data_IF_082526562825
#
_entry.id   IF_082526562825
#
_cell.length_a   1.000
_cell.length_b   1.000
_cell.length_c   1.000
_cell.angle_alpha   90.00
_cell.angle_beta   90.00
_cell.angle_gamma   90.00
#
_symmetry.space_group_name_H-M   'P 1'
#
loop_
_entity.id
_entity.type
_entity.pdbx_description
1 polymer ?
#
# COMPACT_ATOMS: atom_id res chain seq x y z
N UNK A 1 0.76 -26.33 -43.88
CA UNK A 1 1.14 -27.35 -42.55
C UNK A 1 1.54 -26.01 -42.09
N UNK A 2 1.25 -25.06 -41.29
CA UNK A 2 1.73 -24.21 -40.09
C UNK A 2 2.46 -25.06 -38.96
N UNK A 3 3.93 -24.86 -38.71
CA UNK A 3 4.71 -24.95 -37.27
C UNK A 3 4.60 -24.05 -36.43
N UNK A 4 3.91 -23.92 -35.63
CA UNK A 4 4.00 -23.12 -34.34
C UNK A 4 4.70 -23.63 -33.71
N UNK A 5 6.54 -22.85 -33.73
CA UNK A 5 6.86 -23.16 -32.61
C UNK A 5 6.86 -22.52 -31.44
N UNK A 6 6.36 -22.95 -30.45
CA UNK A 6 5.95 -22.33 -28.95
C UNK A 6 7.39 -22.48 -28.75
N UNK A 7 8.00 -21.35 -28.37
CA UNK A 7 9.26 -20.52 -28.06
C UNK A 7 8.82 -20.79 -25.96
N UNK A 8 9.27 -22.08 -25.72
CA UNK A 8 9.45 -21.96 -24.28
C UNK A 8 10.64 -20.86 -23.83
N UNK A 9 10.45 -19.67 -23.12
CA UNK A 9 10.51 -18.20 -22.26
C UNK A 9 11.08 -18.67 -21.47
N UNK A 10 12.13 -19.39 -21.36
CA UNK A 10 13.42 -19.60 -20.02
C UNK A 10 13.60 -18.71 -18.90
N UNK A 11 12.76 -17.79 -19.20
CA UNK A 11 12.64 -16.85 -17.81
C UNK A 11 12.42 -16.98 -16.22
N UNK A 12 11.54 -18.56 -16.85
CA UNK A 12 11.31 -19.55 -15.48
C UNK A 12 12.49 -19.73 -14.78
N UNK A 13 13.35 -20.20 -15.20
CA UNK A 13 14.21 -21.26 -14.69
C UNK A 13 15.68 -20.81 -13.66
N UNK A 14 15.52 -19.64 -13.55
CA UNK A 14 16.67 -18.89 -12.20
C UNK A 14 15.62 -18.51 -11.14
N UNK A 15 14.60 -17.86 -10.78
CA UNK A 15 14.17 -17.74 -9.86
C UNK A 15 13.11 -18.28 -9.24
N UNK A 16 13.77 -18.56 -7.63
CA UNK A 16 12.70 -19.71 -7.00
C UNK A 16 11.49 -19.13 -6.58
N UNK A 17 11.25 -17.71 -6.70
CA UNK A 17 9.68 -17.34 -6.42
C UNK A 17 8.84 -17.66 -7.65
N UNK A 18 9.25 -17.25 -8.82
CA UNK A 18 8.48 -17.42 -9.68
C UNK A 18 8.41 -19.49 -10.39
N UNK A 19 9.06 -19.70 -9.72
CA UNK A 19 9.11 -21.45 -9.81
C UNK A 19 8.23 -21.91 -8.77
N UNK A 20 8.37 -21.60 -7.54
CA UNK A 20 7.18 -21.68 -6.45
C UNK A 20 6.24 -21.73 -6.81
N UNK A 21 5.72 -20.39 -7.27
CA UNK A 21 4.35 -20.05 -7.15
C UNK A 21 3.57 -20.97 -8.52
N UNK A 22 4.67 -21.13 -9.53
CA UNK A 22 4.18 -21.88 -10.73
C UNK A 22 3.73 -23.63 -10.57
N UNK A 23 4.70 -23.83 -8.95
CA UNK A 23 4.19 -25.12 -8.65
C UNK A 23 2.94 -25.03 -7.57
N UNK A 24 3.02 -24.00 -6.93
CA UNK A 24 1.52 -23.91 -6.09
C UNK A 24 0.62 -23.73 -6.59
N UNK A 25 1.03 -23.12 -8.35
CA UNK A 25 -0.69 -22.57 -8.71
C UNK A 25 -1.36 -21.39 -7.97
N UNK A 26 -0.14 -20.79 -7.41
CA UNK A 26 -1.04 -19.39 -6.07
C UNK A 26 0.01 -18.36 -6.27
N UNK A 27 -0.50 -16.92 -6.79
CA UNK A 27 -0.04 -15.96 -6.30
C UNK A 27 -0.42 -15.15 -4.49
N UNK A 28 0.45 -15.01 -4.19
CA UNK A 28 0.07 -14.88 -2.39
C UNK A 28 0.43 -13.27 -2.75
N UNK A 29 -1.32 -12.30 -2.57
CA UNK A 29 -0.88 -10.52 -2.45
C UNK A 29 -1.15 -10.25 -1.06
N UNK A 30 -0.01 -9.57 -0.44
CA UNK A 30 -0.12 -9.30 0.54
C UNK A 30 -0.79 -7.48 0.17
N UNK A 31 -1.99 -7.03 0.92
CA UNK A 31 -2.39 -5.81 0.74
C UNK A 31 -2.90 -5.72 2.25
N UNK A 32 -2.87 -4.07 2.61
CA UNK A 32 -3.46 -3.58 4.08
C UNK A 32 -5.37 -3.72 4.35
N UNK A 33 -5.86 -3.65 3.23
CA UNK A 33 -7.47 -3.89 3.16
C UNK A 33 -8.34 -2.66 3.48
N UNK A 34 -7.72 -1.29 4.00
CA UNK A 34 -7.96 -0.55 4.31
C UNK A 34 -7.73 1.06 3.84
N UNK A 35 -7.67 0.97 2.82
CA UNK A 35 -7.59 2.29 1.64
C UNK A 35 -8.71 2.05 0.50
N UNK A 36 -9.85 2.98 1.33
CA UNK A 36 -11.03 3.39 0.11
C UNK A 36 -10.74 3.09 -1.38
N UNK A 37 -11.04 2.40 -2.45
CA UNK A 37 -10.97 2.28 -3.77
C UNK A 37 -10.10 1.96 -4.20
N UNK A 38 -9.09 1.72 -3.24
CA UNK A 38 -7.35 0.76 -3.75
C UNK A 38 -7.62 -0.94 -3.11
N UNK A 39 -7.64 -0.72 -1.81
CA UNK A 39 -7.92 -2.30 -1.07
C UNK A 39 -8.31 -1.86 0.21
N UNK A 40 -10.12 -2.15 -0.32
CA UNK A 40 -10.89 -2.30 1.19
C UNK A 40 -11.55 -3.05 1.50
N UNK A 41 -11.50 -3.79 2.83
CA UNK A 41 -12.37 -4.64 3.07
C UNK A 41 -13.74 -4.75 3.02
N UNK A 42 -15.01 -5.16 2.42
CA UNK A 42 -16.12 -5.22 2.85
C UNK A 42 -16.39 -5.89 4.17
N UNK A 43 -18.17 -5.18 4.70
CA UNK A 43 -18.48 -6.04 5.82
C UNK A 43 -18.85 -7.42 5.40
N UNK A 44 -18.62 -7.79 4.48
CA UNK A 44 -18.56 -9.45 3.78
C UNK A 44 -17.24 -10.34 4.04
N UNK A 45 -16.39 -9.16 4.52
CA UNK A 45 -15.07 -9.62 4.81
C UNK A 45 -14.13 -9.64 3.50
N UNK A 46 -14.66 -9.58 1.90
CA UNK A 46 -14.20 -9.74 1.00
C UNK A 46 -13.35 -8.35 0.71
N UNK A 47 -11.92 -8.49 0.44
CA UNK A 47 -11.49 -7.21 0.15
C UNK A 47 -11.20 -6.97 -1.92
N UNK A 48 -11.53 -5.65 -2.12
CA UNK A 48 -11.90 -5.28 -3.28
C UNK A 48 -11.09 -3.73 -3.68
N UNK A 49 -10.89 -3.44 -4.82
CA UNK A 49 -10.40 -2.20 -5.39
C UNK A 49 -9.47 -2.46 -6.51
N UNK A 50 -8.77 -1.34 -7.11
CA UNK A 50 -8.17 -1.25 -7.66
C UNK A 50 -6.82 -2.16 -7.45
N UNK A 51 -6.37 -2.05 -6.68
CA UNK A 51 -5.23 -3.13 -6.02
C UNK A 51 -5.64 -4.28 -6.18
N UNK A 52 -6.58 -5.03 -5.80
CA UNK A 52 -7.31 -5.91 -6.26
C UNK A 52 -7.21 -6.55 -7.45
N UNK A 53 -8.15 -5.68 -8.66
CA UNK A 53 -7.96 -6.04 -9.87
C UNK A 53 -6.86 -6.36 -10.56
N UNK A 54 -5.93 -4.94 -9.98
CA UNK A 54 -4.31 -5.40 -10.80
C UNK A 54 -3.96 -6.94 -10.48
N UNK A 55 -4.33 -7.06 -9.19
CA UNK A 55 -3.65 -8.55 -8.39
C UNK A 55 -4.04 -9.65 -9.11
N UNK A 56 -5.58 -9.75 -9.20
CA UNK A 56 -6.42 -10.37 -10.13
C UNK A 56 -5.74 -10.46 -11.80
N UNK A 57 -5.38 -9.28 -12.51
CA UNK A 57 -5.06 -9.55 -13.80
C UNK A 57 -3.47 -10.10 -13.74
N UNK A 58 -2.89 -10.00 -13.31
CA UNK A 58 -1.51 -10.56 -12.95
C UNK A 58 -1.41 -11.93 -12.53
N UNK A 59 -2.06 -12.26 -11.66
CA UNK A 59 -2.55 -13.90 -11.24
C UNK A 59 -2.88 -14.50 -12.82
N UNK A 60 -4.82 -14.18 -13.30
CA UNK A 60 -4.65 -14.26 -14.16
C UNK A 60 -4.11 -14.50 -15.98
N UNK A 61 -2.89 -13.93 -15.70
CA UNK A 61 -1.99 -13.63 -17.10
C UNK A 61 -1.08 -14.65 -16.99
N UNK A 62 -0.67 -14.98 -15.45
CA UNK A 62 -0.04 -15.99 -14.78
C UNK A 62 -0.04 -17.51 -15.16
N UNK A 63 -2.01 -17.62 -14.92
CA UNK A 63 -2.52 -18.87 -15.08
C UNK A 63 -2.80 -19.01 -13.63
N UNK A 64 -2.76 -19.12 -12.88
CA UNK A 64 -2.52 -19.03 -11.36
C UNK A 64 -3.66 -18.33 -10.64
N UNK A 65 -3.90 -18.99 -9.45
CA UNK A 65 -5.36 -18.66 -8.18
C UNK A 65 -4.40 -17.02 -7.51
N UNK A 66 -5.53 -16.17 -6.97
CA UNK A 66 -5.02 -15.16 -6.50
C UNK A 66 -5.56 -15.29 -5.55
N UNK A 67 -4.41 -15.33 -4.11
CA UNK A 67 -4.81 -15.77 -2.68
C UNK A 67 -4.30 -14.23 -1.76
N UNK A 68 -5.14 -14.05 -1.47
CA UNK A 68 -5.07 -12.41 -0.98
C UNK A 68 -4.83 -12.34 0.63
N UNK A 69 -4.05 -11.62 1.58
CA UNK A 69 -3.19 -11.72 2.66
C UNK A 69 -3.74 -10.17 2.98
N UNK A 70 -4.62 -9.74 3.85
CA UNK A 70 -4.81 -8.59 5.06
C UNK A 70 -3.52 -8.39 5.95
N UNK A 71 -2.91 -7.72 5.98
CA UNK A 71 -1.83 -7.06 6.96
C UNK A 71 -1.89 -5.89 7.64
N UNK A 72 -1.46 -5.40 8.79
CA UNK A 72 -1.01 -4.24 9.05
C UNK A 72 0.03 -3.71 8.12
N UNK A 73 -0.27 -2.53 7.33
CA UNK A 73 0.62 -1.92 6.42
C UNK A 73 2.33 -1.76 6.52
N UNK A 74 2.43 -1.41 8.23
CA UNK A 74 3.59 -1.45 8.58
C UNK A 74 4.35 -3.20 8.35
N UNK A 75 3.38 -4.05 8.06
CA UNK A 75 4.00 -5.18 8.14
C UNK A 75 3.93 -6.16 6.61
N UNK A 76 4.07 -5.16 5.70
CA UNK A 76 3.42 -5.96 4.31
C UNK A 76 4.47 -6.34 3.60
N UNK A 77 6.16 -5.10 3.88
CA UNK A 77 7.51 -5.23 3.53
C UNK A 77 7.86 -6.66 4.59
N UNK A 78 8.18 -6.74 5.51
CA UNK A 78 8.55 -7.71 6.30
C UNK A 78 7.89 -9.02 5.99
N UNK A 79 6.25 -9.32 5.46
CA UNK A 79 5.78 -10.37 4.96
C UNK A 79 6.87 -10.82 3.65
N UNK A 80 6.67 -9.71 2.33
CA UNK A 80 7.19 -9.95 1.62
C UNK A 80 8.72 -10.13 1.85
N UNK A 81 9.60 -10.02 2.63
CA UNK A 81 11.05 -9.90 2.58
C UNK A 81 11.35 -11.49 3.39
N UNK A 82 10.02 -11.94 4.22
CA UNK A 82 10.07 -13.23 5.05
C UNK A 82 9.13 -14.57 3.85
N UNK A 83 9.08 -14.21 2.68
CA UNK A 83 8.02 -14.91 1.94
C UNK A 83 6.93 -15.38 2.12
N UNK A 84 6.27 -14.76 3.47
CA UNK A 84 4.82 -14.89 3.33
C UNK A 84 4.12 -14.32 2.60
N UNK A 85 4.22 -13.12 1.31
CA UNK A 85 3.60 -12.90 0.49
C UNK A 85 4.73 -12.86 -0.68
N UNK A 86 3.84 -12.71 -2.03
CA UNK A 86 4.62 -13.01 -3.16
C UNK A 86 4.71 -11.81 -3.50
N UNK A 87 3.93 -10.51 -3.53
CA UNK A 87 4.00 -9.69 -3.76
C UNK A 87 2.82 -8.59 -2.85
N UNK A 88 3.34 -7.25 -3.49
CA UNK A 88 2.37 -6.32 -2.46
C UNK A 88 1.77 -5.50 -2.86
N UNK A 89 0.43 -5.35 -3.05
CA UNK A 89 -0.42 -3.89 -3.90
C UNK A 89 -1.40 -3.38 -2.44
N UNK A 90 -0.73 -2.38 -2.61
CA UNK A 90 -1.41 -1.34 -1.03
C UNK A 90 -1.35 -0.51 -1.28
N UNK A 91 -1.35 0.72 -2.26
CA UNK A 91 -1.24 1.86 -2.59
C UNK A 91 0.48 2.35 -2.11
N UNK A 92 1.61 1.29 -1.81
CA UNK A 92 2.67 2.05 -1.23
C UNK A 92 3.34 2.55 -2.23
N UNK A 93 3.99 3.75 -1.56
CA UNK A 93 4.73 4.31 -2.26
C UNK A 93 5.85 4.41 -2.77
N UNK A 94 6.24 4.28 -3.43
CA UNK A 94 7.81 3.73 -3.53
C UNK A 94 9.21 5.46 -3.09
N UNK A 95 9.94 4.76 -2.26
CA UNK A 95 10.81 5.16 -1.48
C UNK A 95 12.49 4.59 -1.48
N UNK A 96 13.40 5.32 -1.44
CA UNK A 96 15.20 4.95 -1.48
C UNK A 96 15.13 3.66 -0.51
N UNK A 97 14.49 4.21 0.92
CA UNK A 97 15.07 3.15 1.94
C UNK A 97 13.86 1.76 2.24
N UNK A 98 12.63 2.22 0.89
CA UNK A 98 11.77 0.90 1.11
C UNK A 98 12.39 0.03 -0.24
N UNK A 99 13.37 0.55 -1.42
CA UNK A 99 14.17 0.21 -2.54
C UNK A 99 15.14 -0.57 -2.31
N UNK A 100 15.54 -0.27 -1.13
CA UNK A 100 16.65 -1.06 -0.43
C UNK A 100 16.79 -2.20 0.06
N UNK A 101 15.50 -2.65 0.44
CA UNK A 101 14.31 -3.73 1.01
C UNK A 101 14.26 -4.92 -0.32
N UNK A 102 13.35 -4.19 -0.41
CA UNK A 102 12.37 -5.23 -1.88
C UNK A 102 12.48 -3.87 -3.51
N UNK A 103 12.37 -4.82 -4.33
CA UNK A 103 12.33 -4.21 -5.81
C UNK A 103 11.11 -3.79 -6.00
N UNK A 104 10.74 -2.56 -6.33
CA UNK A 104 9.21 -1.85 -6.85
C UNK A 104 9.38 -1.89 -8.45
N UNK A 105 8.05 -2.14 -8.74
CA UNK A 105 8.05 -2.09 -10.58
C UNK A 105 6.78 -0.99 -10.53
N UNK A 106 7.25 -0.43 -11.64
CA UNK A 106 5.78 0.98 -11.53
C UNK A 106 6.55 1.91 -11.69
N UNK A 107 6.12 3.41 -11.25
CA UNK A 107 4.45 3.30 -10.41
C UNK A 107 3.41 2.70 -11.45
N UNK A 108 2.34 2.49 -11.00
CA UNK A 108 1.24 2.11 -11.38
C UNK A 108 -0.02 2.99 -10.98
N UNK A 109 0.06 3.86 -10.24
CA UNK A 109 -0.84 4.72 -9.51
C UNK A 109 0.21 6.14 -9.61
N UNK A 110 -0.70 7.54 -9.35
CA UNK A 110 0.45 8.60 -9.00
C UNK A 110 -0.68 9.37 -8.29
N UNK A 111 0.08 9.76 -7.25
CA UNK A 111 -1.15 10.42 -6.47
C UNK A 111 0.06 11.70 -5.57
N UNK A 112 -0.91 12.41 -4.64
CA UNK A 112 -0.56 13.19 -3.67
C UNK A 112 -0.91 13.26 -2.35
N UNK A 113 0.05 13.49 -1.56
CA UNK A 113 -0.61 13.75 0.21
C UNK A 113 -1.74 14.87 0.46
N UNK A 114 -3.02 14.82 1.11
CA UNK A 114 -4.04 15.13 1.32
C UNK A 114 -3.96 15.18 3.10
N UNK A 115 -4.47 16.63 3.37
CA UNK A 115 -5.16 16.50 5.03
C UNK A 115 -6.64 16.73 4.81
N UNK A 116 -6.92 15.79 5.85
CA UNK A 116 -8.42 15.91 6.29
C UNK A 116 -8.24 16.55 7.59
N UNK A 117 -9.35 17.61 7.41
CA UNK A 117 -9.89 19.00 9.11
C UNK A 117 -10.91 19.12 8.77
N UNK A 118 -11.06 19.14 9.99
CA UNK A 118 -12.26 20.10 10.59
C UNK A 118 -12.42 21.69 10.40
N UNK A 119 -10.96 21.96 10.41
CA UNK A 119 -11.16 23.65 10.73
C UNK A 119 -11.23 24.00 9.27
N UNK A 120 -11.98 25.34 9.01
CA UNK A 120 -11.66 25.25 7.50
C UNK A 120 -10.69 26.69 7.22
N UNK A 121 -9.99 27.39 8.33
CA UNK A 121 -8.88 27.96 7.78
C UNK A 121 -7.49 27.05 7.79
N UNK A 122 -7.41 25.64 8.17
CA UNK A 122 -6.75 24.82 8.18
C UNK A 122 -6.68 24.20 6.55
N UNK A 123 -8.23 23.94 6.06
CA UNK A 123 -8.37 23.52 4.75
C UNK A 123 -7.85 24.48 3.25
N UNK A 124 -7.38 25.64 3.92
CA UNK A 124 -7.13 26.44 3.20
C UNK A 124 -5.60 26.70 3.05
N UNK A 125 -4.77 25.63 3.79
CA UNK A 125 -3.27 25.94 3.98
C UNK A 125 -2.84 24.67 2.63
N UNK A 126 -1.98 25.62 1.88
CA UNK A 126 -1.08 25.38 0.77
C UNK A 126 0.29 24.77 0.66
N UNK A 127 0.50 24.86 1.41
CA UNK A 127 2.28 24.92 2.36
C UNK A 127 2.12 24.14 3.83
N UNK A 128 3.13 23.21 3.71
CA UNK A 128 3.50 22.98 5.26
C UNK A 128 3.64 23.90 6.16
N UNK A 129 4.21 25.15 5.73
CA UNK A 129 4.59 26.22 6.93
C UNK A 129 3.32 26.80 7.32
N UNK A 130 2.11 26.40 6.75
CA UNK A 130 0.74 27.30 6.84
C UNK A 130 0.49 26.73 8.48
N UNK A 131 0.90 25.16 8.33
CA UNK A 131 0.71 24.60 9.48
C UNK A 131 1.34 24.61 10.62
N UNK A 132 2.66 25.45 10.71
CA UNK A 132 3.80 25.38 11.67
C UNK A 132 2.76 26.18 12.89
N UNK A 133 2.38 27.26 13.02
CA UNK A 133 2.08 28.01 13.78
C UNK A 133 1.10 27.52 14.43
N UNK A 134 0.13 26.72 13.96
CA UNK A 134 -1.34 26.23 14.23
C UNK A 134 -1.15 24.76 15.59
N UNK A 135 -1.47 25.45 16.87
CA UNK A 135 -1.62 23.92 17.90
C UNK A 135 -2.00 23.09 17.39
N UNK A 136 -1.88 21.95 16.65
CA UNK A 136 -2.16 21.04 15.74
C UNK A 136 -2.13 19.31 16.49
N UNK A 137 -3.18 18.90 16.57
CA UNK A 137 -2.56 17.14 16.84
C UNK A 137 -2.76 16.50 15.39
N UNK A 138 -1.90 15.82 14.79
CA UNK A 138 -2.44 15.15 13.89
C UNK A 138 -2.24 13.78 14.06
N UNK A 139 -3.26 12.83 13.03
CA UNK A 139 -3.06 11.56 13.26
C UNK A 139 -2.66 11.05 11.97
N UNK A 140 -1.49 9.99 12.20
CA UNK A 140 -0.79 9.38 11.03
C UNK A 140 -0.58 8.34 11.10
N UNK A 141 -1.11 6.86 9.99
CA UNK A 141 -0.95 5.92 9.27
C UNK A 141 0.81 5.58 9.94
N UNK A 142 0.74 4.68 11.04
CA UNK A 142 2.21 4.15 11.23
C UNK A 142 2.90 3.14 9.97
N UNK A 143 4.45 3.70 9.82
CA UNK A 143 4.71 3.33 8.92
C UNK A 143 4.55 3.80 6.90
N UNK A 144 3.64 4.73 7.27
CA UNK A 144 3.27 5.16 5.88
C UNK A 144 4.68 6.45 5.81
N UNK A 145 4.57 7.18 4.41
CA UNK A 145 5.13 7.96 4.01
C UNK A 145 4.66 9.70 4.34
N UNK A 146 3.44 9.53 5.22
CA UNK A 146 2.85 10.79 5.65
C UNK A 146 3.40 10.64 7.16
N UNK A 147 3.16 9.54 8.01
CA UNK A 147 4.14 9.64 9.10
C UNK A 147 5.77 10.39 9.12
N UNK A 148 6.20 9.87 8.07
CA UNK A 148 8.05 10.29 7.73
C UNK A 148 7.43 12.07 7.28
N UNK A 149 6.85 12.16 6.85
CA UNK A 149 6.58 13.78 6.25
C UNK A 149 6.43 14.47 7.28
N UNK A 150 5.16 14.47 8.26
CA UNK A 150 5.35 15.08 9.73
C UNK A 150 6.11 15.27 10.82
N UNK A 151 6.86 14.13 10.38
CA UNK A 151 8.10 13.72 11.44
C UNK A 151 8.87 14.75 11.16
N UNK A 152 9.29 14.58 9.79
CA UNK A 152 10.44 15.55 9.27
C UNK A 152 10.26 17.13 8.91
N UNK A 153 9.16 17.25 8.32
CA UNK A 153 8.38 19.04 7.83
C UNK A 153 7.65 19.86 9.20
N UNK A 154 7.05 18.79 9.87
CA UNK A 154 6.35 19.29 11.23
C UNK A 154 6.59 18.91 12.60
N UNK A 155 8.08 18.69 12.90
CA UNK A 155 8.30 18.09 14.46
C UNK A 155 8.25 18.72 15.34
N UNK A 156 6.99 19.98 15.19
CA UNK A 156 6.73 20.35 16.69
C UNK A 156 5.38 19.99 17.22
N UNK A 157 4.26 19.41 15.67
CA UNK A 157 3.23 19.40 15.92
C UNK A 157 3.06 17.32 16.28
N UNK A 158 1.59 18.16 17.38
CA UNK A 158 1.53 16.61 18.30
C UNK A 158 1.26 15.49 17.51
N UNK A 159 1.98 14.01 17.45
CA UNK A 159 1.32 13.07 16.47
C UNK A 159 0.33 11.95 17.22
N UNK A 160 -0.75 11.32 16.75
CA UNK A 160 -0.92 10.72 17.42
C UNK A 160 -0.92 9.43 16.25
N UNK A 161 -0.06 8.50 16.05
CA UNK A 161 -0.12 7.41 15.51
C UNK A 161 -1.04 6.29 15.51
N UNK A 162 -1.96 5.85 14.17
CA UNK A 162 -2.78 4.89 14.34
C UNK A 162 -2.54 3.90 13.24
N UNK A 163 -3.64 3.03 13.96
CA UNK A 163 -3.22 1.67 12.65
C UNK A 163 -3.68 1.81 10.95
N UNK A 164 -5.03 2.60 10.86
CA UNK A 164 -5.05 2.51 9.60
C UNK A 164 -5.92 3.66 9.53
N UNK A 165 -6.30 4.74 8.42
CA UNK A 165 -7.16 5.76 7.96
C UNK A 165 -8.40 5.73 8.54
N UNK A 166 -9.15 4.60 9.14
CA UNK A 166 -10.41 5.20 9.83
C UNK A 166 -10.19 5.10 10.96
N UNK A 167 -9.27 4.60 11.63
CA UNK A 167 -8.84 5.19 13.01
C UNK A 167 -8.76 7.18 13.16
N UNK A 168 -7.89 7.00 12.20
CA UNK A 168 -7.57 8.40 12.10
C UNK A 168 -8.63 9.63 11.51
N UNK A 169 -9.42 8.96 11.12
CA UNK A 169 -10.57 9.88 10.26
C UNK A 169 -11.57 9.89 11.83
N UNK A 170 -11.70 9.10 12.40
CA UNK A 170 -12.42 9.12 13.65
C UNK A 170 -11.95 10.12 14.75
N UNK A 171 -10.53 10.14 14.39
CA UNK A 171 -9.81 11.12 15.60
C UNK A 171 -10.20 12.53 15.38
N UNK A 172 -9.96 12.68 13.63
CA UNK A 172 -10.69 14.61 13.19
C UNK A 172 -11.83 14.49 13.54
N UNK A 173 -13.11 12.98 13.09
CA UNK A 173 -14.14 13.87 13.47
C UNK A 173 -15.14 13.99 15.31
N UNK A 174 -13.87 13.35 16.16
CA UNK A 174 -14.38 13.56 17.41
C UNK A 174 -14.05 14.74 17.98
N UNK A 175 -12.98 15.41 17.06
CA UNK A 175 -11.95 16.58 17.45
C UNK A 175 -10.70 16.15 18.31
N UNK A 176 -10.06 15.30 17.97
CA UNK A 176 -9.00 14.83 18.99
C UNK A 176 -7.64 14.50 18.18
N UNK A 177 -7.71 15.05 16.53
CA UNK A 177 -7.07 14.86 15.52
C UNK A 177 -7.36 16.06 15.15
#
# INVERSE_FOLDING_TARGET
MIFVISSNVYAYDNSPVLSRIQKSGKLVLGTSGTMPLMSEKTMTGEVIGFDIDMANALAESMGVELVTKVLPFNELIPALENGKVDIVLSNMTMTVDRNMRVAFVGPYFVSGKCLITKEEAMAKADEPADLKEADLTMAVVKGTTSESFVKELLPELTRIPVANADEGTNLVASGKA
#
